data_IF_824133704565
#
_entry.id   IF_824133704565
#
_cell.length_a   1.000
_cell.length_b   1.000
_cell.length_c   1.000
_cell.angle_alpha   90.00
_cell.angle_beta   90.00
_cell.angle_gamma   90.00
#
_symmetry.space_group_name_H-M   'P 1'
#
loop_
_entity.id
_entity.type
_entity.pdbx_description
1 polymer ?
#
# COMPACT_ATOMS: atom_id res chain seq x y z
N UNK A 1 19.15 5.30 20.35
CA UNK A 1 18.16 5.68 21.59
C UNK A 1 17.43 6.48 20.53
N UNK A 2 17.73 7.79 20.65
CA UNK A 2 16.70 8.41 19.88
C UNK A 2 16.18 8.17 19.11
N UNK A 3 17.11 7.64 17.59
CA UNK A 3 16.26 7.24 16.54
C UNK A 3 15.47 6.39 16.13
N UNK A 4 15.77 5.17 17.15
CA UNK A 4 14.44 4.14 17.58
C UNK A 4 13.60 4.10 17.98
N UNK A 5 13.56 5.41 19.02
CA UNK A 5 12.43 6.17 19.50
C UNK A 5 11.38 7.06 18.16
N UNK A 6 12.39 7.58 17.47
CA UNK A 6 11.84 8.46 16.23
C UNK A 6 10.66 7.34 15.45
N UNK A 7 11.65 6.58 14.89
CA UNK A 7 11.26 5.81 14.01
C UNK A 7 10.38 5.12 14.52
N UNK A 8 9.75 4.25 15.54
CA UNK A 8 8.78 4.00 16.45
C UNK A 8 7.33 4.54 16.61
N UNK A 9 7.65 5.43 17.18
CA UNK A 9 6.41 6.99 17.52
C UNK A 9 6.21 7.98 16.84
N UNK A 10 7.16 8.68 16.10
CA UNK A 10 6.69 9.87 15.49
C UNK A 10 6.88 9.84 14.00
N UNK A 11 7.51 8.87 13.22
CA UNK A 11 7.77 8.28 11.61
C UNK A 11 6.51 7.91 11.71
N UNK A 12 5.46 7.07 11.90
CA UNK A 12 4.18 6.55 11.60
C UNK A 12 3.09 7.37 11.27
N UNK A 13 3.30 8.19 12.54
CA UNK A 13 2.33 9.15 12.13
C UNK A 13 2.62 10.76 11.07
N UNK A 14 3.79 11.06 10.90
CA UNK A 14 3.95 11.99 10.31
C UNK A 14 4.06 11.43 8.70
N UNK A 15 4.50 9.50 8.36
CA UNK A 15 3.81 9.28 6.87
C UNK A 15 2.56 9.02 6.87
N UNK A 16 1.46 8.96 8.11
CA UNK A 16 0.26 8.72 8.23
C UNK A 16 -0.17 10.30 7.79
N UNK A 17 -0.10 11.64 8.05
CA UNK A 17 -0.05 12.90 7.80
C UNK A 17 0.12 13.17 6.32
N UNK A 18 1.19 13.08 5.60
CA UNK A 18 1.57 13.22 4.82
C UNK A 18 1.26 12.23 3.25
N UNK A 19 1.14 10.73 3.64
CA UNK A 19 0.22 9.94 3.11
C UNK A 19 -1.48 10.30 2.81
N UNK A 20 -2.16 10.82 3.86
CA UNK A 20 -3.27 11.52 3.91
C UNK A 20 -3.79 12.61 3.44
N UNK A 21 -3.01 12.89 2.79
CA UNK A 21 -3.09 14.52 1.90
C UNK A 21 -4.14 14.36 0.55
N UNK A 22 -5.11 15.39 0.90
CA UNK A 22 -6.50 15.36 -0.05
C UNK A 22 -6.11 14.89 -1.73
N UNK A 23 -4.83 15.35 -2.05
CA UNK A 23 -4.29 15.10 -3.43
C UNK A 23 -3.93 13.37 -3.31
N UNK A 24 -3.62 12.83 -2.22
CA UNK A 24 -3.14 11.65 -1.95
C UNK A 24 -4.36 10.41 -2.14
N UNK A 25 -5.14 11.47 -1.40
CA UNK A 25 -6.26 10.58 -0.98
C UNK A 25 -7.32 10.44 -2.14
N UNK A 26 -7.88 11.29 -2.69
CA UNK A 26 -8.21 11.21 -4.24
C UNK A 26 -7.60 10.54 -5.38
N UNK A 27 -6.19 10.29 -5.09
CA UNK A 27 -5.71 9.04 -6.11
C UNK A 27 -6.00 7.55 -5.55
N UNK A 28 -6.27 7.47 -4.38
CA UNK A 28 -6.77 6.16 -3.57
C UNK A 28 -7.84 5.87 -3.70
N UNK A 29 -9.01 6.91 -3.74
CA UNK A 29 -10.73 7.33 -3.91
C UNK A 29 -10.89 6.67 -5.59
N UNK A 30 -10.00 6.78 -5.91
CA UNK A 30 -9.91 6.23 -7.63
C UNK A 30 -9.84 4.52 -8.31
N UNK A 31 -8.80 4.22 -7.39
CA UNK A 31 -8.22 3.23 -7.69
C UNK A 31 -8.92 1.97 -6.76
N UNK A 32 -8.46 2.27 -5.59
CA UNK A 32 -9.04 1.28 -4.29
C UNK A 32 -10.72 0.59 -4.40
N UNK A 33 -11.71 1.48 -4.70
CA UNK A 33 -12.94 0.86 -5.17
C UNK A 33 -13.17 0.40 -6.42
N UNK A 34 -11.75 -0.31 -6.77
CA UNK A 34 -12.34 -1.42 -7.83
C UNK A 34 -11.72 -2.83 -7.81
N UNK A 35 -11.26 -2.73 -6.36
CA UNK A 35 -10.74 -4.09 -5.59
C UNK A 35 -11.62 -4.89 -5.39
N UNK A 36 -12.22 -6.21 -5.34
CA UNK A 36 -12.96 -7.44 -5.43
C UNK A 36 -12.28 -8.24 -5.39
N UNK A 37 -13.39 -9.68 -4.81
CA UNK A 37 -13.22 -10.56 -4.00
C UNK A 37 -12.06 -10.85 -3.03
N UNK A 38 -11.15 -11.99 -3.53
CA UNK A 38 -9.54 -11.86 -2.08
C UNK A 38 -8.95 -10.83 -2.89
N UNK A 39 -8.48 -9.94 -1.91
CA UNK A 39 -7.36 -8.54 -1.94
C UNK A 39 -6.54 -8.86 -1.13
N UNK A 40 -5.32 -8.51 -2.01
CA UNK A 40 -4.39 -8.43 -1.60
C UNK A 40 -3.60 -7.19 -1.91
N UNK A 41 -3.28 -6.16 -0.29
CA UNK A 41 -2.79 -4.91 -0.40
C UNK A 41 -1.43 -5.13 0.04
N UNK A 42 -0.71 -4.13 -1.33
CA UNK A 42 1.29 -4.50 -0.93
C UNK A 42 1.24 -2.75 0.03
N UNK A 43 1.97 -3.06 0.90
CA UNK A 43 2.45 -2.02 1.81
C UNK A 43 1.01 -1.18 2.57
N UNK A 44 0.13 -1.65 3.01
CA UNK A 44 -0.90 -1.56 3.57
C UNK A 44 -0.67 -0.22 4.64
N UNK A 45 0.55 -0.22 5.24
CA UNK A 45 1.21 0.91 6.36
C UNK A 45 0.05 0.71 7.57
N UNK A 46 -0.66 2.55 7.18
CA UNK A 46 -1.58 2.87 8.36
C UNK A 46 -2.59 2.46 8.57
N UNK A 47 -3.19 1.91 6.97
CA UNK A 47 -4.54 1.52 6.67
C UNK A 47 -5.59 2.63 5.90
N UNK A 48 -4.80 3.73 4.75
CA UNK A 48 -5.42 4.84 4.73
C UNK A 48 -6.52 4.48 3.37
N UNK A 49 -5.94 3.34 3.37
CA UNK A 49 -6.53 2.90 2.12
C UNK A 49 -8.44 1.70 2.51
N UNK A 50 -8.16 1.15 3.49
CA UNK A 50 -9.10 0.66 4.22
C UNK A 50 -10.59 1.47 4.11
N UNK A 51 -10.87 2.94 4.08
CA UNK A 51 -11.94 3.74 4.06
C UNK A 51 -12.57 3.62 2.60
N UNK A 52 -11.81 3.15 1.71
CA UNK A 52 -11.75 3.36 0.26
C UNK A 52 -12.39 1.93 -0.61
N UNK A 53 -12.39 0.66 0.18
CA UNK A 53 -12.95 -0.56 -0.36
C UNK A 53 -14.11 -0.50 -0.08
N UNK A 54 -14.36 -1.00 -0.99
CA UNK A 54 -16.53 -1.31 -0.98
C UNK A 54 -16.20 -2.64 -0.19
N UNK A 55 -16.72 -2.74 0.94
CA UNK A 55 -16.89 -3.77 1.82
C UNK A 55 -17.87 -5.29 1.31
N UNK A 56 -18.66 -4.52 0.05
CA UNK A 56 -19.30 -5.82 -0.29
C UNK A 56 -18.85 -6.24 -1.92
N UNK A 57 -17.93 -5.74 -2.32
CA UNK A 57 -16.92 -6.44 -3.10
C UNK A 57 -15.71 -6.69 -2.65
N UNK A 58 -15.31 -6.86 -1.66
CA UNK A 58 -13.94 -7.26 -1.12
C UNK A 58 -14.55 -8.25 0.13
N UNK A 59 -14.61 -9.78 -0.07
CA UNK A 59 -14.15 -10.85 0.66
C UNK A 59 -13.66 -10.92 1.73
N UNK A 60 -12.34 -10.58 1.47
CA UNK A 60 -11.78 -11.15 1.98
C UNK A 60 -9.76 -10.27 2.29
N UNK A 61 -9.33 -8.90 3.06
CA UNK A 61 -8.54 -8.15 2.69
C UNK A 61 -7.16 -8.47 3.31
N UNK A 62 -6.05 -9.06 2.78
CA UNK A 62 -4.35 -9.05 3.23
C UNK A 62 -3.98 -8.32 3.20
N UNK A 63 -3.28 -7.72 4.16
CA UNK A 63 -2.71 -6.33 4.55
C UNK A 63 -1.30 -6.88 4.79
N UNK A 64 -0.65 -6.49 3.65
CA UNK A 64 1.33 -6.79 3.75
C UNK A 64 2.29 -5.67 3.97
N UNK A 65 2.53 -5.52 4.90
CA UNK A 65 3.75 -4.62 5.36
C UNK A 65 4.77 -4.92 6.56
N UNK A 66 5.89 -4.53 6.11
CA UNK A 66 6.92 -5.06 7.41
C UNK A 66 7.14 -4.35 8.94
N UNK A 67 6.46 -3.23 8.59
CA UNK A 67 6.44 -2.30 9.95
C UNK A 67 5.23 -2.36 11.20
N UNK A 68 5.53 -3.58 12.10
CA UNK A 68 4.38 -3.47 13.24
C UNK A 68 4.04 -2.30 13.51
N UNK A 69 4.92 -1.32 13.88
CA UNK A 69 4.54 0.01 14.32
C UNK A 69 3.06 0.66 13.21
N UNK A 70 3.07 0.65 12.04
CA UNK A 70 1.87 1.35 11.02
C UNK A 70 0.81 -0.09 11.25
N UNK A 71 1.08 -1.41 11.42
CA UNK A 71 0.09 -2.15 11.58
C UNK A 71 -0.63 -1.65 12.60
N UNK A 72 0.02 -1.03 14.19
CA UNK A 72 -1.33 -1.38 15.03
C UNK A 72 -1.92 -0.15 14.53
N UNK A 73 -1.67 0.93 14.08
CA UNK A 73 -2.57 2.38 13.53
C UNK A 73 -3.63 1.70 12.76
N UNK A 74 -3.16 0.71 11.72
CA UNK A 74 -3.78 -0.01 10.98
C UNK A 74 -5.26 -0.40 11.74
N UNK A 75 -5.14 -1.33 12.75
CA UNK A 75 -5.91 -1.92 13.18
C UNK A 75 -7.08 -0.62 14.12
N UNK A 76 -6.65 0.21 14.28
CA UNK A 76 -7.69 1.12 14.61
C UNK A 76 -8.26 1.34 13.96
N UNK A 77 -8.08 1.68 12.68
CA UNK A 77 -8.71 1.90 11.09
C UNK A 77 -9.88 0.75 10.71
N UNK A 78 -9.03 -0.28 10.88
CA UNK A 78 -9.78 -1.21 11.04
C UNK A 78 -11.26 -1.69 11.95
N UNK A 79 -11.04 -1.21 13.13
CA UNK A 79 -12.67 -1.60 14.00
C UNK A 79 -13.53 -0.56 13.35
N UNK A 80 -12.92 0.38 12.27
CA UNK A 80 -13.92 1.38 11.97
C UNK A 80 -14.61 0.63 10.16
N UNK A 81 -14.71 -0.21 10.07
CA UNK A 81 -14.88 -0.65 8.83
C UNK A 81 -15.31 -2.50 9.08
N UNK A 82 -16.01 -2.60 8.23
CA UNK A 82 -16.78 -4.04 7.64
C UNK A 82 -15.87 -5.13 6.89
N UNK A 83 -14.59 -5.11 6.54
CA UNK A 83 -13.69 -5.44 6.38
C UNK A 83 -13.13 -6.69 7.05
N UNK A 84 -13.26 -8.30 6.48
CA UNK A 84 -12.51 -8.93 7.35
C UNK A 84 -10.72 -8.97 6.53
N UNK A 85 -10.01 -8.48 7.36
CA UNK A 85 -8.68 -8.11 7.15
C UNK A 85 -7.60 -8.70 8.19
N UNK A 86 -6.60 -9.67 7.50
CA UNK A 86 -5.59 -9.97 8.20
C UNK A 86 -4.38 -9.03 8.18
N UNK A 87 -3.55 -8.91 8.70
CA UNK A 87 -2.42 -8.16 8.53
C UNK A 87 -1.41 -8.74 8.60
N UNK A 88 -0.26 -8.63 7.65
CA UNK A 88 0.99 -9.79 7.65
C UNK A 88 2.38 -8.56 7.50
N UNK A 89 3.26 -9.35 8.33
CA UNK A 89 3.90 -7.98 8.94
C UNK A 89 5.48 -8.63 7.81
N UNK A 90 5.39 -8.94 6.61
CA UNK A 90 6.38 -9.20 5.59
C UNK A 90 6.73 -8.64 4.62
N UNK A 91 7.55 -8.74 4.01
CA UNK A 91 7.64 -7.72 2.45
C UNK A 91 7.11 -8.49 1.02
N UNK A 92 6.98 -7.53 0.58
CA UNK A 92 6.22 -7.68 -1.17
C UNK A 92 6.97 -8.61 -1.92
N UNK A 93 8.57 -8.74 -1.57
CA UNK A 93 9.36 -9.74 -2.42
C UNK A 93 9.47 -11.37 -2.25
N UNK A 94 8.79 -11.49 -1.23
CA UNK A 94 8.57 -12.78 -0.64
C UNK A 94 6.87 -12.75 -0.03
N UNK A 95 5.74 -13.19 -1.39
CA UNK A 95 4.77 -13.26 -0.37
C UNK A 95 4.13 -14.89 -0.35
N UNK A 96 3.67 -14.81 1.33
CA UNK A 96 3.62 -15.75 1.92
C UNK A 96 1.74 -16.39 1.36
N UNK A 97 1.85 -16.65 0.00
CA UNK A 97 0.56 -17.44 -0.73
C UNK A 97 1.00 -18.25 -1.60
N UNK A 98 -0.24 -19.30 -2.35
CA UNK A 98 -0.10 -20.37 -3.13
C UNK A 98 -0.05 -19.03 -4.33
N UNK A 99 0.54 -20.00 -6.42
CA UNK A 99 0.15 -18.83 -7.05
C UNK A 99 -1.55 -19.38 -7.32
N UNK A 100 -1.62 -17.49 -7.68
CA UNK A 100 -3.40 -17.52 -8.37
C UNK A 100 -4.10 -17.76 -7.56
N UNK A 101 -4.06 -16.90 -6.05
CA UNK A 101 -4.76 -16.91 -4.91
C UNK A 101 -5.46 -15.64 -5.00
N UNK A 102 -5.35 -14.70 -5.67
CA UNK A 102 -5.89 -13.10 -5.24
C UNK A 102 -6.86 -12.66 -6.60
N UNK A 103 -7.81 -12.16 -6.25
CA UNK A 103 -8.66 -11.97 -7.64
C UNK A 103 -8.32 -10.10 -7.76
N UNK A 104 -8.25 -9.60 -6.90
CA UNK A 104 -7.30 -8.05 -6.86
C UNK A 104 -5.68 -8.05 -5.92
N UNK A 105 -5.03 -7.12 -6.70
CA UNK A 105 -3.88 -7.16 -5.67
C UNK A 105 -3.95 -5.04 -5.98
N UNK A 106 -3.99 -4.46 -4.73
CA UNK A 106 -4.09 -3.16 -4.52
C UNK A 106 -2.60 -3.04 -3.70
N UNK A 107 -1.51 -1.21 -5.04
CA UNK A 107 -0.23 -1.24 -4.69
C UNK A 107 -0.27 0.23 -4.57
N UNK A 108 -0.50 0.92 -3.79
CA UNK A 108 -0.42 2.63 -3.68
C UNK A 108 0.58 3.29 -3.28
N UNK A 109 1.91 4.08 -3.65
CA UNK A 109 2.44 4.89 -3.11
C UNK A 109 3.76 3.93 -1.83
N UNK A 110 4.16 2.90 -2.58
CA UNK A 110 4.93 1.30 -2.31
C UNK A 110 5.70 1.24 -2.15
N UNK A 111 6.13 0.75 -3.91
CA UNK A 111 7.11 0.36 -4.78
C UNK A 111 8.27 1.18 -4.05
N UNK A 112 8.52 2.77 -3.86
CA UNK A 112 9.13 3.28 -4.19
C UNK A 112 10.16 2.89 -2.87
N UNK A 113 9.47 2.55 -1.93
CA UNK A 113 9.84 2.01 -0.56
C UNK A 113 10.68 0.52 -0.21
N UNK A 114 10.31 -0.12 -1.65
CA UNK A 114 10.68 -1.76 -1.80
C UNK A 114 11.87 -1.89 -2.65
N UNK A 115 13.06 -2.39 -1.19
CA UNK A 115 13.91 -2.75 -1.99
C UNK A 115 14.23 -3.04 -2.98
N UNK A 116 13.83 -4.74 -3.61
CA UNK A 116 13.65 -4.96 -4.84
C UNK A 116 12.23 -4.71 -5.58
N UNK A 117 11.93 -4.12 -6.00
CA UNK A 117 10.57 -3.65 -6.51
C UNK A 117 10.25 -4.78 -7.83
N UNK A 118 11.24 -5.21 -8.88
CA UNK A 118 10.95 -6.37 -9.58
C UNK A 118 10.84 -7.65 -8.94
N UNK A 119 11.20 -7.90 -7.98
CA UNK A 119 11.03 -9.40 -7.23
C UNK A 119 9.87 -9.10 -6.71
N UNK A 120 9.27 -7.96 -6.56
CA UNK A 120 8.44 -7.72 -5.48
C UNK A 120 6.75 -7.69 -6.59
N UNK A 121 7.18 -7.23 -7.56
CA UNK A 121 6.36 -7.15 -9.00
C UNK A 121 5.83 -8.66 -9.60
N UNK A 122 6.89 -9.44 -9.58
CA UNK A 122 7.35 -10.81 -9.79
C UNK A 122 6.68 -11.44 -8.74
N UNK A 123 6.69 -11.48 -7.57
CA UNK A 123 5.39 -11.98 -6.67
C UNK A 123 4.69 -11.88 -6.88
N UNK A 124 3.53 -10.45 -6.89
CA UNK A 124 2.29 -9.97 -7.56
C UNK A 124 1.81 -10.43 -8.30
N UNK A 125 2.55 -10.67 -9.55
CA UNK A 125 1.95 -11.48 -10.50
C UNK A 125 2.18 -13.08 -10.43
N UNK A 126 2.90 -13.38 -9.60
CA UNK A 126 2.73 -14.91 -9.05
C UNK A 126 1.43 -15.13 -8.35
N UNK A 127 1.16 -14.56 -7.40
CA UNK A 127 -0.17 -14.86 -6.24
C UNK A 127 -1.18 -14.30 -7.07
N UNK A 128 -1.09 -13.39 -8.21
CA UNK A 128 -2.62 -12.92 -8.93
C UNK A 128 -2.97 -13.76 -9.93
N UNK A 129 -4.42 -14.29 -9.17
CA UNK A 129 -5.02 -15.24 -10.23
C UNK A 129 -5.05 -14.37 -11.86
N UNK A 130 -5.34 -15.36 -12.62
CA UNK A 130 -5.62 -15.44 -14.37
C UNK A 130 -6.83 -14.56 -14.27
N UNK A 131 -6.71 -13.17 -14.89
CA UNK A 131 -7.61 -12.54 -15.29
C UNK A 131 -8.22 -11.62 -14.12
N UNK A 132 -7.28 -11.99 -12.93
CA UNK A 132 -7.54 -10.58 -11.78
C UNK A 132 -6.44 -9.55 -12.34
N UNK A 133 -6.56 -8.43 -11.23
CA UNK A 133 -6.21 -6.81 -11.57
C UNK A 133 -5.05 -6.54 -10.29
N UNK A 134 -4.01 -5.87 -10.97
CA UNK A 134 -3.52 -5.41 -10.47
C UNK A 134 -3.45 -3.67 -10.33
N UNK A 135 -4.21 -3.24 -8.94
CA UNK A 135 -4.48 -1.53 -8.90
C UNK A 135 -3.33 -0.92 -8.21
N UNK A 136 -2.74 0.07 -9.33
CA UNK A 136 -1.51 0.58 -9.18
C UNK A 136 -1.38 2.20 -8.84
N UNK A 137 -1.12 2.63 -7.63
CA UNK A 137 -0.97 4.26 -8.02
C UNK A 137 0.47 4.53 -7.24
N UNK A 138 1.43 5.04 -8.04
CA UNK A 138 2.71 5.24 -7.47
C UNK A 138 3.14 6.70 -8.08
N UNK A 139 4.15 7.28 -7.02
CA UNK A 139 4.83 8.60 -7.86
C UNK A 139 5.60 8.67 -8.71
N UNK A 140 5.22 9.20 -9.63
CA UNK A 140 6.20 9.17 -10.86
C UNK A 140 6.68 10.56 -11.45
N UNK A 141 7.40 10.74 -12.62
CA UNK A 141 7.70 11.81 -13.08
C UNK A 141 6.72 13.05 -13.56
N UNK A 142 6.88 14.23 -12.86
CA UNK A 142 5.52 14.87 -13.56
C UNK A 142 5.65 15.03 -14.82
N UNK A 143 4.72 15.51 -15.60
CA UNK A 143 4.44 15.57 -16.99
C UNK A 143 5.04 17.25 -17.40
N UNK A 144 5.02 17.88 -16.69
CA UNK A 144 5.20 19.76 -16.61
C UNK A 144 6.89 19.76 -16.91
N UNK A 145 7.45 19.87 -17.63
CA UNK A 145 8.88 20.35 -17.00
C UNK A 145 9.58 21.30 -16.09
N UNK A 146 8.87 22.17 -16.05
CA UNK A 146 9.03 22.73 -14.51
C UNK A 146 9.09 22.34 -13.26
N UNK A 147 8.27 21.21 -13.26
CA UNK A 147 7.95 20.13 -12.00
C UNK A 147 9.10 19.16 -12.16
N UNK A 148 9.29 18.49 -13.44
CA UNK A 148 10.67 18.10 -13.16
C UNK A 148 11.87 18.51 -12.94
N UNK A 149 12.32 19.59 -13.68
CA UNK A 149 13.44 20.23 -12.62
C UNK A 149 13.44 20.29 -10.93
N UNK A 150 12.36 20.32 -10.53
CA UNK A 150 12.63 20.60 -9.22
C UNK A 150 12.14 19.38 -8.36
N UNK A 151 11.70 17.81 -9.10
CA UNK A 151 11.81 16.92 -8.51
C UNK A 151 13.07 16.20 -8.86
N UNK A 152 13.85 16.29 -10.10
CA UNK A 152 15.54 16.08 -9.77
C UNK A 152 16.00 16.91 -9.19
N UNK A 153 15.90 18.04 -8.90
CA UNK A 153 16.69 18.87 -7.67
C UNK A 153 16.77 18.12 -6.50
N UNK A 154 15.39 17.63 -6.32
CA UNK A 154 14.71 17.44 -4.77
C UNK A 154 14.99 15.90 -4.79
N UNK A 155 15.04 15.67 -5.58
CA UNK A 155 15.07 13.60 -5.39
C UNK A 155 16.95 13.19 -5.47
N UNK A 156 17.66 13.64 -5.09
CA UNK A 156 19.21 12.99 -5.25
C UNK A 156 18.92 11.48 -5.59
N UNK A 157 19.94 10.95 -6.69
CA UNK A 157 20.17 9.68 -7.41
C UNK A 157 20.74 9.23 -6.58
#
# INVERSE_FOLDING_TARGET
MIAALYEKHLLPHLIDFACGMKAITRQRSTVVPRAHGRVLEIGIGTGLNLAHYDAEKVDTLCGLDPSLALHAIARDRLAATRLKLELVPLSAERIPADDSSYDSIVCTFTLCTIPDPLTALSEMRRVLKPGGELLLSEHGLAPEPSVQKWQHRLTPV
#
